data_IF_274325745125
#
_entry.id   IF_274325745125
#
_cell.length_a   1.000
_cell.length_b   1.000
_cell.length_c   1.000
_cell.angle_alpha   90.00
_cell.angle_beta   90.00
_cell.angle_gamma   90.00
#
_symmetry.space_group_name_H-M   'P 1'
#
loop_
_entity.id
_entity.type
_entity.pdbx_description
1 polymer ?
#
# COMPACT_ATOMS: atom_id res chain seq x y z
N UNK A 1 0.84 22.45 1.03
CA UNK A 1 0.98 23.33 0.08
C UNK A 1 2.52 22.51 -0.63
N UNK A 2 2.78 22.99 -1.58
CA UNK A 2 3.79 22.45 -2.24
C UNK A 2 4.24 23.71 -2.70
N UNK A 3 5.47 24.06 -2.23
CA UNK A 3 6.19 25.51 -2.79
C UNK A 3 6.19 25.85 -4.15
N UNK A 4 6.53 24.75 -5.06
CA UNK A 4 6.33 24.81 -6.63
C UNK A 4 5.90 23.76 -7.17
N UNK A 5 5.54 23.96 -8.59
CA UNK A 5 4.58 23.59 -9.54
C UNK A 5 5.27 21.82 -9.45
N UNK A 6 4.74 20.89 -9.63
CA UNK A 6 4.94 19.92 -10.13
C UNK A 6 6.08 19.32 -11.04
N UNK A 7 5.45 20.34 -12.17
CA UNK A 7 6.25 20.53 -13.37
C UNK A 7 7.72 20.85 -13.72
N UNK A 8 7.93 21.65 -12.38
CA UNK A 8 9.19 21.87 -12.02
C UNK A 8 10.22 21.50 -11.35
N UNK A 9 9.57 20.74 -10.47
CA UNK A 9 10.69 19.62 -9.44
C UNK A 9 10.97 18.34 -10.29
N UNK A 10 12.18 17.96 -10.00
CA UNK A 10 12.70 16.62 -10.92
C UNK A 10 12.29 14.98 -9.56
N UNK A 11 12.18 15.73 -8.18
CA UNK A 11 12.03 15.08 -6.98
C UNK A 11 11.10 15.25 -6.36
N UNK A 12 10.50 13.87 -5.73
CA UNK A 12 9.29 14.13 -5.54
C UNK A 12 9.45 13.00 -3.58
N UNK A 13 8.53 13.88 -2.74
CA UNK A 13 9.20 12.70 -1.61
C UNK A 13 7.44 12.61 -0.50
N UNK A 14 7.50 11.38 -0.22
CA UNK A 14 6.32 10.90 0.48
C UNK A 14 6.12 11.54 1.77
N UNK A 15 4.87 11.70 2.09
CA UNK A 15 4.39 12.51 3.40
C UNK A 15 3.76 11.88 4.33
N UNK A 16 3.52 10.35 4.22
CA UNK A 16 2.53 9.40 5.30
C UNK A 16 3.57 8.38 5.90
N UNK A 17 4.78 7.71 5.34
CA UNK A 17 5.66 7.27 6.44
C UNK A 17 6.75 7.43 7.34
N UNK A 18 5.99 8.30 7.55
CA UNK A 18 7.20 9.03 9.16
C UNK A 18 8.57 10.01 8.37
N UNK A 19 8.90 10.66 9.41
CA UNK A 19 10.37 11.19 9.29
C UNK A 19 11.47 10.71 8.34
N UNK A 20 11.50 9.39 8.25
CA UNK A 20 12.51 9.06 7.83
C UNK A 20 12.63 8.79 6.20
N UNK A 21 11.62 8.48 6.00
CA UNK A 21 10.98 8.31 4.58
C UNK A 21 10.31 9.86 4.02
N UNK A 22 9.95 10.69 4.97
CA UNK A 22 9.84 12.18 4.51
C UNK A 22 11.28 12.70 3.93
N UNK A 23 12.16 12.44 4.46
CA UNK A 23 13.94 13.10 4.07
C UNK A 23 13.97 12.58 2.35
N UNK A 24 13.57 11.16 2.08
CA UNK A 24 14.11 10.53 0.87
C UNK A 24 13.29 11.11 -0.37
N UNK A 25 14.06 11.42 -1.48
CA UNK A 25 14.25 11.98 -2.90
C UNK A 25 13.90 11.15 -3.57
N UNK A 26 12.56 10.83 -4.44
CA UNK A 26 12.59 9.76 -5.55
C UNK A 26 12.60 10.80 -6.86
N UNK A 27 13.26 10.00 -7.40
CA UNK A 27 12.79 10.61 -9.23
C UNK A 27 11.46 10.99 -9.37
N UNK A 28 10.98 12.05 -10.55
CA UNK A 28 9.58 12.01 -10.65
C UNK A 28 9.10 11.10 -11.30
N UNK A 29 9.85 10.92 -12.51
CA UNK A 29 10.01 9.85 -13.63
C UNK A 29 9.70 8.85 -13.46
N UNK A 30 10.15 8.12 -11.93
CA UNK A 30 9.81 6.88 -11.41
C UNK A 30 8.14 6.69 -11.77
N UNK A 31 7.40 8.34 -11.08
CA UNK A 31 5.96 7.94 -10.89
C UNK A 31 5.11 8.27 -12.18
N UNK A 32 6.01 8.76 -13.36
CA UNK A 32 5.28 9.18 -14.17
C UNK A 32 4.17 8.25 -15.14
N UNK A 33 4.06 6.93 -14.87
CA UNK A 33 3.57 6.22 -15.10
C UNK A 33 3.33 4.52 -14.19
N UNK A 34 2.41 3.97 -14.46
CA UNK A 34 2.17 2.46 -13.89
C UNK A 34 2.19 1.56 -14.40
N UNK A 35 2.83 0.66 -14.15
CA UNK A 35 2.96 -0.84 -14.59
C UNK A 35 2.24 -1.88 -14.14
N UNK A 36 0.95 -2.48 -14.43
CA UNK A 36 0.41 -3.46 -14.13
C UNK A 36 1.04 -4.90 -13.88
N UNK A 37 1.42 -5.36 -12.81
CA UNK A 37 1.89 -6.51 -12.17
C UNK A 37 0.95 -7.06 -11.20
N UNK A 38 0.75 -8.87 -11.41
CA UNK A 38 0.20 -9.87 -10.70
C UNK A 38 0.05 -9.74 -8.77
N UNK A 39 -0.59 -9.61 -8.85
CA UNK A 39 -1.42 -9.96 -7.16
C UNK A 39 -2.09 -10.64 -6.71
N UNK A 40 -2.18 -11.45 -5.76
CA UNK A 40 -3.52 -12.34 -5.23
C UNK A 40 -4.32 -12.65 -6.35
N UNK A 41 -3.81 -12.86 -7.82
CA UNK A 41 -4.71 -12.96 -9.04
C UNK A 41 -5.08 -12.03 -9.66
N UNK A 42 -4.94 -11.03 -9.08
CA UNK A 42 -5.07 -9.16 -9.64
C UNK A 42 -3.82 -8.51 -10.44
N UNK A 43 -4.51 -7.92 -11.54
CA UNK A 43 -3.49 -7.45 -11.74
C UNK A 43 -3.61 -5.23 -11.16
N UNK A 44 -2.06 -5.23 -10.24
CA UNK A 44 -2.12 -4.31 -9.47
C UNK A 44 -1.42 -2.82 -10.09
N UNK A 45 -1.22 -1.94 -9.92
CA UNK A 45 -0.71 -0.38 -10.67
C UNK A 45 0.85 -0.62 -9.76
N UNK A 46 1.70 -0.65 -9.97
CA UNK A 46 3.43 -0.07 -9.52
C UNK A 46 3.81 0.99 -10.08
N UNK A 47 4.76 1.97 -9.28
CA UNK A 47 5.78 2.75 -10.40
C UNK A 47 6.54 1.97 -11.71
N UNK A 48 6.44 2.69 -12.81
CA UNK A 48 7.09 2.18 -13.80
C UNK A 48 8.86 2.22 -13.29
N UNK A 49 9.51 2.91 -12.64
CA UNK A 49 10.23 2.86 -11.84
C UNK A 49 10.57 2.51 -10.54
N UNK A 50 10.02 1.67 -10.12
CA UNK A 50 9.64 0.73 -9.14
C UNK A 50 10.77 0.23 -8.44
N UNK A 51 11.55 0.03 -9.36
CA UNK A 51 13.31 -0.67 -8.91
C UNK A 51 14.05 0.54 -8.62
N UNK A 52 14.47 1.66 -9.05
CA UNK A 52 15.04 3.16 -8.52
C UNK A 52 14.18 3.30 -6.94
N UNK A 53 13.02 2.96 -7.13
CA UNK A 53 12.52 3.78 -5.33
C UNK A 53 12.26 2.76 -4.79
N UNK A 54 12.20 1.59 -5.10
CA UNK A 54 12.63 0.14 -3.98
C UNK A 54 13.87 0.42 -3.77
N UNK A 55 14.73 0.30 -4.04
CA UNK A 55 16.14 0.48 -4.18
C UNK A 55 16.54 1.70 -2.71
N UNK A 56 15.97 3.08 -3.77
CA UNK A 56 16.31 4.23 -2.56
C UNK A 56 15.73 4.14 -1.17
N UNK A 57 14.59 3.34 -0.83
CA UNK A 57 14.02 3.42 0.36
C UNK A 57 14.21 1.87 0.57
N UNK A 58 14.01 0.95 0.45
CA UNK A 58 14.81 0.08 1.07
C UNK A 58 15.85 -1.14 1.18
N UNK A 59 16.47 -0.13 0.43
CA UNK A 59 18.02 -0.84 -0.48
C UNK A 59 17.64 -2.44 -1.35
N UNK A 60 18.45 -3.49 -0.52
CA UNK A 60 17.80 -5.02 -1.44
C UNK A 60 16.82 -5.47 -1.09
N UNK A 61 15.53 -4.48 -1.77
CA UNK A 61 14.24 -4.97 -1.37
C UNK A 61 13.63 -6.86 -1.90
N UNK A 62 15.10 -7.24 -2.31
CA UNK A 62 14.60 -8.38 -3.08
C UNK A 62 14.60 -9.78 -1.59
N UNK A 63 15.60 -9.21 -1.36
CA UNK A 63 16.30 -9.95 -0.11
C UNK A 63 15.29 -10.23 1.24
N UNK A 64 15.17 -11.27 1.76
CA UNK A 64 14.34 -11.71 2.71
C UNK A 64 15.09 -11.57 3.58
N UNK A 65 14.44 -10.48 4.85
CA UNK A 65 14.80 -10.14 6.02
C UNK A 65 15.19 -11.38 7.31
N UNK A 66 15.67 -11.33 8.15
CA UNK A 66 15.99 -12.12 9.05
C UNK A 66 14.79 -12.68 9.33
N UNK A 67 14.42 -14.00 9.63
CA UNK A 67 13.10 -14.61 10.82
C UNK A 67 12.50 -13.75 11.89
N UNK A 68 13.36 -12.96 12.73
CA UNK A 68 13.02 -12.40 13.62
C UNK A 68 12.41 -11.40 13.21
N UNK A 69 12.54 -10.90 12.11
CA UNK A 69 12.00 -9.71 11.21
C UNK A 69 10.79 -9.88 10.46
N UNK A 70 10.86 -11.24 10.31
CA UNK A 70 9.26 -11.61 9.74
C UNK A 70 7.61 -11.81 10.59
N UNK A 71 7.55 -10.50 10.76
CA UNK A 71 6.29 -10.76 11.52
C UNK A 71 5.48 -9.28 11.43
N UNK A 72 4.25 -9.77 11.93
CA UNK A 72 3.28 -8.23 11.54
C UNK A 72 3.80 -7.34 11.99
N UNK A 73 3.87 -5.79 11.32
CA UNK A 73 4.35 -4.65 11.48
C UNK A 73 2.80 -3.95 12.76
N UNK A 74 2.14 -4.43 12.96
CA UNK A 74 0.50 -4.32 14.06
C UNK A 74 0.22 -5.20 14.89
N UNK A 75 0.68 -5.14 16.16
CA UNK A 75 0.25 -6.03 16.95
C UNK A 75 -1.18 -6.38 17.41
N UNK A 76 -2.17 -5.67 16.78
CA UNK A 76 -3.88 -6.02 16.74
C UNK A 76 -3.87 -7.10 15.39
N UNK A 77 -3.95 -8.41 15.62
CA UNK A 77 -4.38 -9.18 14.49
C UNK A 77 -6.14 -9.02 14.20
N UNK A 78 -6.57 -9.04 15.55
CA UNK A 78 -7.98 -9.27 15.71
C UNK A 78 -8.68 -8.23 16.71
N UNK A 79 -9.43 -7.18 16.35
CA UNK A 79 -10.29 -6.54 17.76
C UNK A 79 -11.56 -6.91 17.75
N UNK A 80 -11.71 -8.25 18.22
CA UNK A 80 -13.24 -8.45 18.79
C UNK A 80 -13.24 -8.45 19.97
N UNK A 81 -14.55 -7.31 19.78
CA UNK A 81 -14.90 -7.34 21.82
C UNK A 81 -16.02 -8.21 22.55
N UNK A 82 -16.37 -8.58 21.70
CA UNK A 82 -17.42 -10.10 22.06
C UNK A 82 -16.51 -10.79 22.35
N UNK A 83 -15.44 -11.69 22.15
CA UNK A 83 -14.83 -12.50 22.34
C UNK A 83 -13.66 -13.03 23.58
N UNK A 84 -13.82 -13.72 24.39
CA UNK A 84 -12.53 -13.75 24.99
C UNK A 84 -11.55 -13.90 24.58
N UNK A 85 -10.51 -12.90 25.00
CA UNK A 85 -8.55 -13.27 24.84
C UNK A 85 -8.39 -14.40 24.76
N UNK A 86 -8.05 -15.20 23.68
CA UNK A 86 -7.65 -16.54 23.83
C UNK A 86 -6.13 -16.39 23.36
N UNK A 87 -5.02 -16.62 24.08
CA UNK A 87 -3.69 -16.82 23.22
C UNK A 87 -3.55 -17.70 22.03
N UNK A 88 -3.02 -16.70 21.04
CA UNK A 88 -3.49 -17.80 19.30
C UNK A 88 -2.34 -18.17 19.31
N UNK A 89 -2.27 -19.67 18.81
CA UNK A 89 -1.21 -20.77 18.76
C UNK A 89 -0.13 -19.55 16.98
N UNK A 90 0.65 -20.26 16.80
CA UNK A 90 1.00 -19.40 15.37
C UNK A 90 0.28 -19.81 14.21
N UNK A 91 -0.27 -21.25 14.65
CA UNK A 91 -1.11 -21.29 13.10
C UNK A 91 -2.46 -20.77 12.85
N UNK A 92 -2.78 -20.32 14.22
CA UNK A 92 -4.42 -19.14 14.23
C UNK A 92 -3.94 -18.39 13.80
N UNK A 93 -2.77 -17.48 14.44
CA UNK A 93 -2.25 -16.05 13.92
C UNK A 93 -2.15 -16.14 12.42
N UNK A 94 -1.34 -16.93 11.55
CA UNK A 94 -1.20 -17.04 10.15
C UNK A 94 -3.00 -17.16 9.58
N UNK A 95 -3.52 -17.62 9.96
CA UNK A 95 -4.99 -17.96 9.42
C UNK A 95 -5.65 -16.92 9.71
N UNK A 96 -5.50 -16.47 10.75
CA UNK A 96 -6.32 -14.94 11.41
C UNK A 96 -5.75 -13.67 10.03
N UNK A 97 -4.30 -13.72 10.27
CA UNK A 97 -4.07 -12.82 9.23
C UNK A 97 -4.01 -13.06 7.77
N UNK A 98 -4.37 -14.08 7.17
CA UNK A 98 -4.89 -14.45 5.81
C UNK A 98 -6.15 -14.52 5.56
N UNK A 99 -7.04 -13.83 6.31
CA UNK A 99 -8.52 -13.71 6.41
C UNK A 99 -8.48 -12.15 6.12
N UNK A 100 -7.47 -11.23 7.14
CA UNK A 100 -7.02 -10.06 7.01
C UNK A 100 -6.90 -9.59 5.96
N UNK A 101 -5.52 -10.66 5.21
CA UNK A 101 -5.45 -9.98 3.66
C UNK A 101 -6.42 -10.22 2.66
N UNK A 102 -7.07 -11.48 2.73
CA UNK A 102 -8.31 -11.71 1.73
C UNK A 102 -9.19 -9.89 2.52
N UNK A 103 -9.66 -9.60 3.32
CA UNK A 103 -10.14 -8.09 3.77
C UNK A 103 -9.56 -7.05 2.78
N UNK A 104 -8.28 -6.65 3.17
CA UNK A 104 -7.59 -5.57 2.47
C UNK A 104 -7.60 -5.68 1.17
N UNK A 105 -7.71 -6.87 0.37
CA UNK A 105 -7.54 -7.42 -0.99
C UNK A 105 -9.05 -6.57 -1.31
N UNK A 106 -10.17 -7.13 -0.79
CA UNK A 106 -11.55 -7.04 -1.19
C UNK A 106 -11.59 -5.59 -1.19
N UNK A 107 -11.28 -4.79 -0.23
CA UNK A 107 -11.38 -3.26 -0.07
C UNK A 107 -10.58 -2.72 -1.00
N UNK A 108 -9.65 -2.84 -1.34
CA UNK A 108 -8.40 -2.96 -2.45
C UNK A 108 -9.16 -2.77 -3.91
N UNK A 109 -10.15 -3.41 -4.50
CA UNK A 109 -10.69 -4.06 -5.47
C UNK A 109 -11.93 -2.87 -5.55
N UNK A 110 -12.37 -2.46 -4.72
CA UNK A 110 -13.50 -1.37 -4.63
C UNK A 110 -13.10 -0.16 -4.79
N UNK A 111 -11.37 -0.07 -4.09
CA UNK A 111 -10.69 1.34 -4.45
C UNK A 111 -10.41 1.48 -5.89
N UNK A 112 -9.96 0.67 -6.16
CA UNK A 112 -9.04 -0.01 -7.80
C UNK A 112 -10.20 0.64 -8.66
N UNK A 113 -11.27 -0.05 -8.90
CA UNK A 113 -12.74 0.68 -9.56
C UNK A 113 -12.92 1.64 -9.72
N UNK A 114 -12.95 2.16 -8.72
CA UNK A 114 -13.21 3.83 -7.75
C UNK A 114 -12.17 4.76 -8.72
N UNK A 115 -11.27 4.23 -8.29
CA UNK A 115 -9.90 5.06 -8.82
C UNK A 115 -9.83 5.12 -10.63
N UNK A 116 -10.45 3.69 -11.37
CA UNK A 116 -10.43 3.42 -12.73
C UNK A 116 -11.61 4.18 -13.06
N UNK A 117 -12.81 4.49 -12.48
CA UNK A 117 -13.93 4.85 -12.82
C UNK A 117 -13.64 6.61 -13.03
N UNK A 118 -13.04 7.10 -12.07
CA UNK A 118 -12.56 8.53 -11.78
C UNK A 118 -11.19 9.07 -12.41
N UNK A 119 -10.73 8.30 -13.74
CA UNK A 119 -9.39 8.64 -13.85
C UNK A 119 -8.37 8.65 -12.99
N UNK A 120 -8.15 8.20 -11.67
CA UNK A 120 -7.16 8.61 -10.20
C UNK A 120 -6.36 7.39 -10.40
N UNK A 121 -4.85 8.22 -10.93
CA UNK A 121 -3.94 7.14 -10.67
C UNK A 121 -3.23 6.85 -9.30
N UNK A 122 -2.92 5.90 -8.71
CA UNK A 122 -2.75 5.34 -7.40
C UNK A 122 -1.66 4.16 -8.01
N UNK A 123 -0.60 4.24 -7.05
CA UNK A 123 0.53 3.09 -7.20
C UNK A 123 0.63 2.27 -5.51
N UNK A 124 0.77 0.63 -6.06
CA UNK A 124 1.34 0.14 -4.49
C UNK A 124 2.44 0.59 -4.48
N UNK A 125 2.82 0.63 -3.40
CA UNK A 125 4.12 1.52 -2.35
C UNK A 125 4.66 0.04 -0.94
N UNK A 126 5.40 0.15 -0.81
CA UNK A 126 6.30 -0.42 0.63
C UNK A 126 6.13 -1.70 0.38
N UNK A 127 5.79 -2.30 1.42
CA UNK A 127 5.47 -3.36 1.42
C UNK A 127 4.23 -4.33 0.06
N UNK A 128 3.61 -3.54 0.10
CA UNK A 128 2.41 -4.19 -1.24
C UNK A 128 3.21 -4.26 -2.50
N UNK A 129 4.40 -3.29 -2.80
CA UNK A 129 5.21 -2.94 -4.19
C UNK A 129 5.72 -4.51 -4.04
N UNK A 130 6.32 -4.45 -2.80
CA UNK A 130 7.61 -5.02 -2.48
C UNK A 130 7.06 -6.68 -2.97
N UNK A 131 5.84 -7.20 -1.99
CA UNK A 131 5.14 -8.41 -2.26
C UNK A 131 4.52 -9.00 -3.57
N UNK A 132 4.29 -7.41 -4.72
CA UNK A 132 3.86 -7.57 -5.93
C UNK A 132 5.18 -8.32 -6.98
N UNK A 133 6.26 -7.93 -6.50
CA UNK A 133 7.52 -8.31 -7.04
C UNK A 133 7.80 -9.69 -6.49
N UNK A 134 8.22 -9.70 -5.15
CA UNK A 134 8.36 -10.65 -4.52
C UNK A 134 7.86 -12.21 -4.61
N UNK A 135 6.50 -12.00 -4.30
CA UNK A 135 5.78 -13.02 -3.57
C UNK A 135 4.39 -13.14 -4.43
N UNK A 136 3.87 -12.17 -5.85
CA UNK A 136 3.49 -11.88 -6.74
C UNK A 136 1.75 -12.09 -5.49
N UNK A 137 1.63 -11.46 -4.24
CA UNK A 137 0.90 -11.52 -3.19
C UNK A 137 1.74 -10.88 -2.20
N UNK A 138 0.36 -10.68 -0.89
CA UNK A 138 1.05 -10.19 0.28
C UNK A 138 2.41 -10.96 0.76
N UNK A 139 3.44 -9.99 0.72
CA UNK A 139 4.34 -10.76 2.27
C UNK A 139 3.96 -11.17 3.11
N UNK A 140 4.30 -12.45 3.52
CA UNK A 140 3.45 -13.39 4.22
C UNK A 140 2.86 -13.33 5.89
N UNK A 141 3.77 -11.75 6.12
CA UNK A 141 3.42 -11.68 7.59
C UNK A 141 2.72 -9.82 7.16
N UNK A 142 2.85 -9.32 5.73
CA UNK A 142 2.13 -8.17 5.73
C UNK A 142 0.67 -8.11 6.34
N UNK A 143 0.01 -6.86 7.28
CA UNK A 143 -1.12 -6.88 7.56
C UNK A 143 -1.87 -5.64 7.06
N UNK A 144 -1.49 -5.05 5.99
CA UNK A 144 -2.36 -3.82 5.66
C UNK A 144 -1.72 -3.74 3.97
N UNK A 145 -2.55 -2.84 3.35
CA UNK A 145 -2.12 -2.15 1.98
C UNK A 145 -1.96 -1.01 1.81
N UNK A 146 -0.97 -0.74 1.67
CA UNK A 146 -0.20 0.71 1.43
C UNK A 146 -0.33 1.39 -0.17
N UNK A 147 -0.79 2.58 -0.33
CA UNK A 147 -0.73 2.65 -1.90
C UNK A 147 -0.31 4.61 -1.76
N UNK A 148 0.56 5.04 -2.77
CA UNK A 148 0.76 6.15 -3.36
C UNK A 148 0.03 6.40 -4.26
N UNK A 149 -0.62 7.98 -3.81
CA UNK A 149 -1.47 8.73 -5.01
C UNK A 149 -0.73 9.87 -5.65
N UNK A 150 -0.87 10.64 -6.84
CA UNK A 150 -0.36 12.40 -6.91
C UNK A 150 -1.03 13.28 -5.98
N UNK A 151 -0.61 14.23 -5.61
CA UNK A 151 -1.49 15.13 -4.74
C UNK A 151 -2.68 15.20 -5.47
N UNK A 152 -3.14 15.73 -6.60
CA UNK A 152 -4.24 16.35 -7.29
C UNK A 152 -5.01 15.04 -7.24
N UNK A 153 -4.64 14.00 -7.53
CA UNK A 153 -5.45 12.85 -7.44
C UNK A 153 -6.19 12.40 -6.28
N UNK A 154 -5.46 12.57 -5.14
CA UNK A 154 -5.84 12.24 -3.67
C UNK A 154 -7.36 13.17 -3.00
N UNK A 155 -6.53 14.57 -4.00
CA UNK A 155 -7.49 15.87 -3.90
C UNK A 155 -9.21 15.31 -3.69
N UNK A 156 -9.15 14.94 -5.44
CA UNK A 156 -10.09 14.52 -6.18
C UNK A 156 -11.01 13.13 -5.51
N UNK A 157 -10.27 12.55 -5.33
CA UNK A 157 -10.45 11.36 -4.16
C UNK A 157 -11.42 11.52 -3.20
N UNK A 158 -10.69 12.34 -2.14
CA UNK A 158 -11.13 12.82 -1.00
C UNK A 158 -12.49 13.85 -1.02
N UNK A 159 -12.78 14.22 -2.54
CA UNK A 159 -14.35 15.11 -2.46
C UNK A 159 -15.33 13.88 -3.09
N UNK A 160 -14.57 12.90 -3.85
CA UNK A 160 -15.73 12.05 -4.91
C UNK A 160 -16.33 11.02 -3.82
N UNK A 161 -15.03 10.34 -2.97
CA UNK A 161 -15.44 9.52 -2.29
C UNK A 161 -16.55 9.33 -1.59
N UNK A 162 -16.98 10.44 -0.77
CA UNK A 162 -17.91 10.60 0.45
C UNK A 162 -19.34 10.30 -0.30
N UNK A 163 -19.47 11.39 -1.42
CA UNK A 163 -20.46 11.08 -2.40
C UNK A 163 -20.74 9.92 -3.22
N UNK A 164 -20.36 9.41 -3.63
CA UNK A 164 -20.17 7.85 -4.27
C UNK A 164 -20.11 6.71 -2.84
N UNK A 165 -19.25 6.61 -1.80
CA UNK A 165 -19.33 5.42 -1.61
C UNK A 165 -19.90 5.23 0.00
N UNK A 166 -20.38 3.93 0.38
CA UNK A 166 -21.39 3.41 1.57
C UNK A 166 -19.98 3.80 2.51
N UNK A 167 -20.03 5.28 3.45
CA UNK A 167 -19.14 5.72 4.44
C UNK A 167 -19.44 4.63 5.58
N UNK A 168 -20.50 4.00 5.99
CA UNK A 168 -20.38 3.02 6.96
C UNK A 168 -19.50 1.84 6.73
N UNK A 169 -18.88 1.63 5.54
CA UNK A 169 -17.94 0.27 5.08
C UNK A 169 -16.80 0.56 4.74
N UNK A 170 -16.55 1.77 4.06
CA UNK A 170 -15.54 2.18 3.18
C UNK A 170 -15.37 4.12 3.32
N UNK A 171 -14.62 4.05 4.54
CA UNK A 171 -14.03 5.27 5.25
C UNK A 171 -13.06 5.63 4.83
N UNK A 172 -12.45 7.10 4.13
CA UNK A 172 -11.78 7.57 3.82
C UNK A 172 -10.84 8.37 5.52
#
# INVERSE_FOLDING_TARGET
>A
MTKYPISECNYITELCSGPFYMKKKYKKEWFEKAVFVPFEGENMPIPVGYDGYLKEAFGDYMALPPKEKQKAHHDCVLLDLNRPCVPATGERLRAELRLLQKKCLEITLVFKEFCEKHDLLFYFCGGCCIGTLRHQGFIPWDDDIDVFMPRSDYEKLCELWPKEMDETKYRL
#
